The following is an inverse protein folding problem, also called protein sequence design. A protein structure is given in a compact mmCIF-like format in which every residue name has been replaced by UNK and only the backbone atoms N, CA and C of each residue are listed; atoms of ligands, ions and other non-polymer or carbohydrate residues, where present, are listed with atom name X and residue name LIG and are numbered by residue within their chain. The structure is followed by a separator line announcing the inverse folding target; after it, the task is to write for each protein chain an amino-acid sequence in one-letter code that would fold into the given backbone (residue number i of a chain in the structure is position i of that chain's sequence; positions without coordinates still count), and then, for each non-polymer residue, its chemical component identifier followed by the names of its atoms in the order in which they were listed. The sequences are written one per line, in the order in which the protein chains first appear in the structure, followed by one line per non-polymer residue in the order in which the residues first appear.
data_IF_146728268706
#
_entry.id   IF_146728268706
#
_cell.length_a   1.000
_cell.length_b   1.000
_cell.length_c   1.000
_cell.angle_alpha   90.00
_cell.angle_beta   90.00
_cell.angle_gamma   90.00
#
_symmetry.space_group_name_H-M   'P 1'
#
loop_
_entity.id
_entity.type
_entity.pdbx_description
1 polymer ?
#
# COMPACT_ATOMS: atom_id res chain seq x y z
N UNK A 1 3.09 34.13 -17.56
CA UNK A 1 3.32 32.77 -17.04
C UNK A 1 1.50 32.94 -15.91
N UNK A 2 1.86 34.02 -15.06
CA UNK A 2 0.37 34.07 -14.29
C UNK A 2 -0.69 34.43 -14.98
N UNK A 3 -0.73 35.47 -15.90
CA UNK A 3 -2.18 35.84 -16.98
C UNK A 3 -2.46 34.25 -17.40
N UNK A 4 -1.61 33.86 -18.39
CA UNK A 4 -1.87 32.37 -18.98
C UNK A 4 -2.76 31.20 -18.10
N UNK A 5 -2.23 30.85 -17.26
CA UNK A 5 -2.55 30.31 -15.67
C UNK A 5 -3.78 30.73 -15.10
N UNK A 6 -4.05 32.05 -15.08
CA UNK A 6 -5.06 32.86 -14.62
C UNK A 6 -6.77 32.44 -15.69
N UNK A 7 -6.04 32.82 -16.90
CA UNK A 7 -7.15 32.36 -17.74
C UNK A 7 -7.93 31.04 -18.14
N UNK A 8 -7.13 29.87 -17.84
CA UNK A 8 -7.21 28.20 -18.29
C UNK A 8 -7.91 27.90 -16.55
N UNK A 9 -7.71 28.51 -15.93
CA UNK A 9 -8.53 28.48 -14.54
C UNK A 9 -9.50 28.98 -14.53
N UNK A 10 -9.92 30.73 -15.28
CA UNK A 10 -10.74 30.84 -15.23
C UNK A 10 -11.97 30.61 -15.89
N UNK A 11 -11.51 29.58 -17.01
CA UNK A 11 -12.25 29.52 -18.51
C UNK A 11 -12.42 28.19 -18.44
N UNK A 12 -11.74 27.15 -18.69
CA UNK A 12 -11.45 26.01 -18.62
C UNK A 12 -11.82 24.95 -16.98
N UNK A 13 -11.33 25.16 -16.17
CA UNK A 13 -11.09 24.72 -15.48
C UNK A 13 -12.62 25.19 -14.34
N UNK A 14 -13.20 26.20 -14.92
CA UNK A 14 -14.60 26.52 -14.13
C UNK A 14 -15.75 25.84 -14.89
N UNK A 15 -15.81 25.45 -16.55
CA UNK A 15 -16.74 24.93 -16.79
C UNK A 15 -16.54 23.05 -16.87
N UNK A 16 -15.05 22.24 -16.33
CA UNK A 16 -15.03 21.48 -16.14
C UNK A 16 -15.23 20.96 -14.23
N UNK A 17 -15.33 22.13 -13.64
CA UNK A 17 -16.02 21.94 -12.49
C UNK A 17 -17.37 22.12 -12.28
N UNK A 18 -18.15 22.49 -13.31
CA UNK A 18 -19.52 23.23 -13.16
C UNK A 18 -20.22 21.60 -14.28
N UNK A 19 -19.43 20.75 -14.86
CA UNK A 19 -19.58 19.90 -15.53
C UNK A 19 -20.03 19.92 -16.73
N UNK A 20 -20.23 21.53 -17.47
CA UNK A 20 -20.41 21.73 -18.43
C UNK A 20 -19.37 21.02 -19.43
N UNK A 21 -18.20 20.66 -19.32
CA UNK A 21 -17.81 19.83 -20.39
C UNK A 21 -16.98 18.77 -19.30
N UNK A 22 -16.60 17.81 -20.31
CA UNK A 22 -15.71 16.72 -19.67
C UNK A 22 -14.38 16.59 -19.90
N UNK A 23 -13.24 16.35 -19.07
CA UNK A 23 -11.76 16.51 -19.12
C UNK A 23 -11.46 15.44 -20.46
N UNK A 24 -12.26 14.41 -20.84
CA UNK A 24 -11.83 14.09 -22.10
C UNK A 24 -11.98 14.14 -23.34
N UNK A 25 -13.09 15.40 -23.65
CA UNK A 25 -13.82 16.57 -24.55
C UNK A 25 -12.79 17.48 -24.80
N UNK A 26 -11.25 18.01 -23.84
CA UNK A 26 -10.64 18.67 -24.26
C UNK A 26 -9.25 18.10 -25.29
N UNK A 27 -9.61 19.15 -26.57
CA UNK A 27 -8.04 18.04 -27.65
C UNK A 27 -6.96 19.07 -27.03
N UNK A 28 -7.02 19.87 -26.67
CA UNK A 28 -5.33 21.21 -26.51
C UNK A 28 -5.34 21.33 -25.40
N UNK A 29 -4.32 21.65 -24.81
CA UNK A 29 -3.80 22.76 -23.40
C UNK A 29 -2.78 23.85 -23.77
N UNK A 30 -2.85 24.95 -22.98
CA UNK A 30 -1.82 26.01 -23.57
C UNK A 30 -0.06 24.92 -22.90
N UNK A 31 0.33 25.41 -23.63
CA UNK A 31 1.90 25.14 -23.19
C UNK A 31 2.37 26.08 -22.19
N UNK A 32 2.14 25.91 -20.58
CA UNK A 32 2.52 26.64 -19.95
C UNK A 32 3.57 26.72 -18.83
N UNK A 33 4.81 25.63 -19.82
CA UNK A 33 5.94 25.45 -18.92
C UNK A 33 7.18 25.55 -19.85
N UNK A 34 8.21 26.01 -19.79
CA UNK A 34 9.39 25.99 -20.54
C UNK A 34 9.78 24.40 -21.07
N UNK A 35 10.34 23.84 -21.73
CA UNK A 35 11.38 22.85 -22.35
C UNK A 35 12.45 22.81 -21.39
N UNK A 36 12.17 21.37 -20.55
CA UNK A 36 13.11 21.64 -20.12
C UNK A 36 13.91 20.37 -19.91
N UNK A 37 15.16 20.40 -19.47
CA UNK A 37 15.98 19.08 -19.56
C UNK A 37 15.16 17.72 -19.55
N UNK A 38 15.50 16.76 -19.94
CA UNK A 38 14.85 15.21 -19.36
C UNK A 38 14.44 14.45 -17.68
N UNK A 39 15.76 15.16 -17.70
CA UNK A 39 16.45 14.47 -16.15
C UNK A 39 16.36 15.70 -15.13
N UNK A 40 15.26 16.72 -15.64
CA UNK A 40 14.88 17.78 -14.28
C UNK A 40 13.79 17.35 -13.81
N UNK A 41 13.92 17.74 -12.47
CA UNK A 41 13.03 17.23 -11.16
C UNK A 41 11.42 18.03 -11.10
N UNK A 42 10.69 17.87 -11.22
CA UNK A 42 9.16 18.20 -11.14
C UNK A 42 9.45 19.40 -10.05
N UNK A 43 9.05 20.22 -10.67
CA UNK A 43 8.92 21.50 -9.62
C UNK A 43 7.58 21.13 -8.58
N UNK A 44 7.40 21.91 -7.40
CA UNK A 44 6.20 21.87 -7.20
C UNK A 44 4.97 22.75 -7.64
N UNK A 45 4.90 23.46 -8.16
CA UNK A 45 3.85 24.35 -9.51
C UNK A 45 3.75 22.93 -10.41
N UNK A 46 4.80 22.19 -10.87
CA UNK A 46 4.41 21.37 -11.98
C UNK A 46 3.17 20.14 -11.36
N UNK A 47 3.84 19.43 -10.25
CA UNK A 47 3.40 18.56 -9.75
C UNK A 47 0.99 19.11 -9.20
N UNK A 48 1.61 19.97 -8.48
CA UNK A 48 0.18 20.62 -8.43
C UNK A 48 -0.54 20.71 -9.44
N UNK A 49 -0.59 21.58 -10.93
CA UNK A 49 -0.75 21.62 -12.17
C UNK A 49 -1.12 20.12 -12.50
N UNK A 50 -0.49 19.53 -12.37
CA UNK A 50 -0.74 17.98 -13.45
C UNK A 50 -1.75 17.43 -12.41
N UNK A 51 -1.48 17.05 -10.74
CA UNK A 51 -2.44 16.59 -10.14
C UNK A 51 -4.12 16.83 -10.52
N UNK A 52 -4.06 18.52 -10.42
CA UNK A 52 -5.12 19.09 -10.36
C UNK A 52 -5.94 18.47 -11.76
N UNK A 53 -5.19 18.40 -13.15
CA UNK A 53 -5.69 18.78 -14.49
C UNK A 53 -5.98 16.77 -14.25
N UNK A 54 -5.45 16.04 -13.83
CA UNK A 54 -5.86 14.65 -13.84
C UNK A 54 -7.13 14.32 -13.12
N UNK A 55 -7.39 15.05 -11.73
CA UNK A 55 -8.41 14.88 -11.08
C UNK A 55 -9.50 15.50 -12.14
N UNK A 56 -9.30 16.50 -12.63
CA UNK A 56 -10.46 16.41 -13.81
C UNK A 56 -10.25 15.62 -14.65
N UNK A 57 -9.92 14.66 -14.86
CA UNK A 57 -9.86 13.63 -15.77
C UNK A 57 -9.55 13.35 -17.56
N UNK A 58 -8.55 15.18 -17.36
CA UNK A 58 -7.75 15.02 -18.78
C UNK A 58 -6.81 14.35 -19.15
N UNK A 59 -6.51 13.63 -20.15
CA UNK A 59 -5.74 12.69 -20.62
C UNK A 59 -4.32 12.85 -20.27
N UNK A 60 -3.40 12.32 -19.63
CA UNK A 60 -1.79 12.46 -19.43
C UNK A 60 -1.15 12.57 -20.86
N UNK A 61 -1.54 12.43 -21.82
CA UNK A 61 -0.99 12.92 -23.49
C UNK A 61 -1.18 14.54 -23.17
N UNK A 62 -2.35 15.04 -23.01
CA UNK A 62 -2.34 16.21 -23.36
C UNK A 62 -1.58 16.98 -21.87
N UNK A 63 -1.42 16.60 -20.59
CA UNK A 63 -1.21 17.16 -19.34
C UNK A 63 0.35 17.23 -19.77
N UNK A 64 0.90 16.22 -20.48
CA UNK A 64 2.78 15.87 -20.91
C UNK A 64 2.96 17.07 -21.97
N UNK A 65 1.81 17.39 -22.82
CA UNK A 65 2.70 18.81 -23.99
C UNK A 65 1.80 19.63 -23.19
N UNK A 66 1.14 19.84 -22.50
CA UNK A 66 1.64 21.26 -21.31
C UNK A 66 2.45 21.98 -20.95
N UNK A 67 3.01 20.99 -20.31
CA UNK A 67 4.34 21.12 -19.43
C UNK A 67 5.68 20.62 -19.75
N UNK A 68 5.96 20.05 -21.35
CA UNK A 68 6.60 20.01 -22.27
C UNK A 68 7.55 18.62 -21.60
N UNK A 69 6.88 17.46 -20.97
CA UNK A 69 7.28 16.34 -20.83
C UNK A 69 6.81 15.12 -21.74
N UNK A 70 7.65 14.22 -21.25
CA UNK A 70 6.80 12.50 -21.64
C UNK A 70 5.70 12.21 -20.65
N UNK A 71 4.48 11.84 -21.74
CA UNK A 71 2.95 11.21 -21.29
C UNK A 71 3.59 10.05 -20.08
N UNK A 72 4.86 9.21 -19.94
CA UNK A 72 5.15 7.81 -19.35
C UNK A 72 5.87 8.84 -18.15
N UNK A 73 6.91 10.31 -18.07
CA UNK A 73 6.97 10.61 -16.89
C UNK A 73 5.99 11.45 -16.35
N UNK A 74 4.76 11.95 -16.74
CA UNK A 74 3.78 12.72 -16.15
C UNK A 74 2.68 11.37 -15.14
N UNK A 75 2.96 10.34 -15.84
CA UNK A 75 2.15 9.43 -15.93
C UNK A 75 2.20 8.42 -14.13
N UNK A 76 3.74 8.35 -14.24
CA UNK A 76 4.48 8.14 -13.40
C UNK A 76 4.56 8.68 -12.08
N UNK A 77 4.45 10.04 -12.34
CA UNK A 77 4.78 11.43 -11.70
C UNK A 77 3.12 11.17 -10.55
N UNK A 78 2.28 11.00 -11.23
CA UNK A 78 0.53 11.10 -10.48
C UNK A 78 0.64 10.03 -9.85
N UNK A 79 1.08 8.72 -10.47
CA UNK A 79 0.95 7.59 -9.83
C UNK A 79 1.93 7.95 -8.18
N UNK A 80 2.68 7.70 -8.26
CA UNK A 80 4.02 8.31 -7.65
C UNK A 80 3.32 9.11 -6.36
N UNK A 81 2.78 10.20 -6.69
CA UNK A 81 2.30 11.48 -5.90
C UNK A 81 1.11 10.96 -5.08
N UNK A 82 0.53 10.19 -6.06
CA UNK A 82 -1.26 9.74 -5.07
C UNK A 82 -0.80 8.36 -4.21
N UNK A 83 0.37 7.90 -4.55
CA UNK A 83 0.81 6.82 -3.67
C UNK A 83 0.91 7.34 -2.45
N UNK A 84 2.61 8.43 -2.22
CA UNK A 84 3.09 9.14 -1.41
C UNK A 84 1.66 9.74 -0.84
N UNK A 85 0.58 10.37 -1.00
CA UNK A 85 0.22 10.99 -0.56
C UNK A 85 -1.39 10.69 -0.10
N UNK A 86 -1.72 8.86 -0.09
CA UNK A 86 -2.65 8.04 0.29
C UNK A 86 -3.78 8.07 -0.42
N UNK A 87 -3.83 8.92 -1.79
CA UNK A 87 -5.00 9.25 -2.18
C UNK A 87 -5.29 7.50 -3.18
N UNK A 88 -4.07 7.21 -3.68
CA UNK A 88 -4.37 6.17 -4.76
C UNK A 88 -5.10 4.91 -4.23
N UNK A 89 -5.10 4.76 -2.82
CA UNK A 89 -5.89 3.34 -2.36
C UNK A 89 -7.21 4.11 -1.17
N UNK A 90 -7.61 5.28 -1.56
CA UNK A 90 -8.80 5.71 -1.03
C UNK A 90 -10.45 4.99 -1.08
N UNK A 91 -10.61 4.07 -1.76
CA UNK A 91 -11.60 2.92 -2.01
C UNK A 91 -11.39 1.76 -1.50
N UNK A 92 -9.97 1.54 -1.17
CA UNK A 92 -10.20 0.42 -0.30
C UNK A 92 -9.31 0.40 1.38
N UNK A 93 -9.39 1.44 1.77
CA UNK A 93 -9.03 1.52 2.70
C UNK A 93 -10.71 1.73 3.73
N UNK A 94 -11.15 1.82 3.49
CA UNK A 94 -12.30 1.57 4.15
C UNK A 94 -13.13 0.03 3.98
N UNK A 95 -12.70 -0.84 3.08
CA UNK A 95 -12.96 -2.10 3.01
C UNK A 95 -11.94 -2.92 4.12
N UNK A 96 -10.63 -2.10 3.93
CA UNK A 96 -9.53 -2.57 4.63
C UNK A 96 -9.84 -2.35 6.01
N UNK A 97 -10.07 -1.87 6.66
CA UNK A 97 -10.58 -1.38 8.13
C UNK A 97 -11.62 -1.73 8.90
N UNK A 98 -12.57 -2.11 7.57
CA UNK A 98 -13.84 -3.11 8.22
C UNK A 98 -13.37 -4.43 8.40
N UNK A 99 -12.20 -4.86 7.34
CA UNK A 99 -12.22 -6.31 7.59
C UNK A 99 -11.08 -6.40 8.65
N UNK A 100 -10.32 -5.20 9.01
CA UNK A 100 -9.30 -5.76 10.17
C UNK A 100 -10.09 -5.85 11.44
N UNK A 101 -11.15 -4.91 11.43
CA UNK A 101 -12.16 -4.66 12.74
C UNK A 101 -12.93 -6.30 12.95
N UNK A 102 -13.54 -6.95 11.81
CA UNK A 102 -14.13 -7.98 11.38
C UNK A 102 -13.10 -9.28 11.76
N UNK A 103 -11.85 -8.56 11.74
CA UNK A 103 -11.13 -10.05 11.66
C UNK A 103 -10.47 -10.09 13.23
N UNK A 104 -10.58 -9.03 13.86
CA UNK A 104 -9.95 -8.61 15.51
C UNK A 104 -11.57 -9.50 16.29
N UNK A 105 -12.72 -8.93 15.77
CA UNK A 105 -13.66 -9.73 16.63
C UNK A 105 -13.38 -11.31 16.49
N UNK A 106 -13.36 -11.88 15.39
CA UNK A 106 -13.03 -13.24 15.09
C UNK A 106 -11.77 -13.71 16.11
N UNK A 107 -11.00 -12.81 16.51
CA UNK A 107 -9.89 -13.60 17.31
C UNK A 107 -10.52 -13.57 18.42
N UNK A 108 -11.49 -11.94 18.73
CA UNK A 108 -11.55 -12.05 20.28
C UNK A 108 -12.56 -12.89 21.17
N UNK A 109 -11.66 -13.97 21.42
CA UNK A 109 -12.60 -15.23 22.25
C UNK A 109 -13.15 -14.63 23.81
N UNK A 110 -11.74 -13.63 24.21
CA UNK A 110 -11.54 -13.82 25.85
C UNK A 110 -11.16 -12.50 25.86
N UNK A 111 -11.82 -12.19 27.03
CA UNK A 111 -11.85 -10.53 27.60
C UNK A 111 -9.97 -10.15 28.09
N UNK A 112 -9.53 -10.77 27.24
CA UNK A 112 -7.74 -10.09 27.53
C UNK A 112 -7.53 -8.96 26.44
N UNK A 113 -6.80 -7.97 26.56
CA UNK A 113 -6.15 -7.42 25.67
C UNK A 113 -5.49 -7.86 24.80
N UNK A 114 -5.39 -7.13 23.60
CA UNK A 114 -4.81 -8.22 22.37
C UNK A 114 -3.25 -7.25 22.21
N UNK A 115 -2.41 -8.01 21.91
CA UNK A 115 -1.52 -7.17 21.36
C UNK A 115 -1.43 -6.90 19.73
N UNK A 116 -0.83 -6.06 18.84
CA UNK A 116 -0.58 -5.91 17.91
C UNK A 116 0.37 -5.21 17.13
N UNK A 117 1.23 -6.27 16.30
CA UNK A 117 2.45 -5.82 15.62
C UNK A 117 2.06 -4.48 14.28
N UNK A 118 2.12 -3.79 14.32
CA UNK A 118 2.27 -3.07 12.46
C UNK A 118 3.49 -2.81 11.49
N UNK A 119 3.93 -3.56 11.07
CA UNK A 119 5.54 -3.81 10.97
C UNK A 119 5.61 -3.06 9.75
N UNK A 120 4.79 -2.34 8.70
CA UNK A 120 4.25 -1.10 8.13
C UNK A 120 3.27 -0.32 8.20
N UNK A 121 3.47 0.50 9.04
CA UNK A 121 2.03 0.83 9.61
C UNK A 121 1.85 1.95 8.17
N UNK A 122 3.14 2.94 7.65
CA UNK A 122 2.80 3.98 6.75
C UNK A 122 1.98 5.07 7.25
N UNK A 123 2.31 6.21 6.49
CA UNK A 123 1.40 7.43 6.91
C UNK A 123 0.40 7.50 7.56
N UNK A 124 -0.18 6.89 7.25
CA UNK A 124 -1.58 6.66 8.16
C UNK A 124 -1.77 5.38 9.20
N UNK A 125 -1.53 4.96 10.15
CA UNK A 125 -1.31 3.92 11.09
C UNK A 125 -2.48 3.56 10.89
N UNK A 126 -2.80 2.17 10.85
CA UNK A 126 -4.51 1.92 11.09
C UNK A 126 -4.62 1.53 12.63
N UNK A 127 -4.14 0.88 13.06
CA UNK A 127 -3.97 0.71 14.25
C UNK A 127 -3.93 0.98 15.58
N UNK A 128 -3.54 2.50 15.31
CA UNK A 128 -3.53 3.45 16.16
C UNK A 128 -5.10 3.73 17.41
N UNK A 129 -5.94 3.48 16.37
CA UNK A 129 -7.19 3.60 16.77
C UNK A 129 -7.44 3.30 17.72
N UNK A 130 -7.69 1.95 17.74
CA UNK A 130 -7.17 0.52 18.79
C UNK A 130 -6.31 0.75 19.98
N UNK A 131 -5.43 2.00 20.29
CA UNK A 131 -4.44 1.94 21.45
C UNK A 131 -5.11 1.72 23.09
N UNK A 132 -6.55 2.45 22.93
CA UNK A 132 -7.24 2.74 23.95
C UNK A 132 -7.84 1.62 24.58
N UNK A 133 -7.46 -0.01 23.87
CA UNK A 133 -7.94 -0.86 24.43
C UNK A 133 -6.92 -2.04 24.14
N UNK A 134 -6.14 -1.95 23.25
CA UNK A 134 -5.07 -2.85 23.01
C UNK A 134 -3.70 -2.56 23.01
N UNK A 135 -2.57 -3.12 23.35
CA UNK A 135 -1.15 -2.73 23.47
C UNK A 135 -0.87 -2.87 21.43
N UNK A 136 -0.73 -1.87 20.65
CA UNK A 136 -0.12 -1.60 19.29
C UNK A 136 1.14 -0.88 19.31
N UNK A 137 1.77 -1.95 18.83
CA UNK A 137 2.97 -1.01 18.19
C UNK A 137 3.59 -1.22 16.87
N UNK A 138 3.51 0.13 16.18
CA UNK A 138 3.93 0.94 14.94
C UNK A 138 5.20 0.67 14.70
N UNK A 139 5.46 0.11 13.43
CA UNK A 139 6.77 0.34 12.62
C UNK A 139 6.82 0.70 11.26
N UNK A 140 7.52 1.64 10.70
CA UNK A 140 7.89 2.68 9.30
C UNK A 140 9.33 2.52 8.94
N UNK A 141 9.85 2.17 8.11
CA UNK A 141 11.45 2.96 7.93
C UNK A 141 11.32 4.36 7.88
N UNK A 142 10.21 5.03 7.45
CA UNK A 142 10.16 6.25 6.82
C UNK A 142 10.49 7.21 8.28
N UNK A 143 11.36 7.93 8.57
CA UNK A 143 10.76 8.48 9.98
C UNK A 143 9.86 9.93 9.71
N UNK A 144 9.51 10.03 8.30
CA UNK A 144 8.58 11.12 8.66
C UNK A 144 7.29 10.56 9.06
N UNK A 145 6.96 9.08 8.85
CA UNK A 145 5.43 8.93 9.21
C UNK A 145 6.01 8.31 10.82
N UNK A 146 3.87 8.34 11.23
CA UNK A 146 3.69 8.73 12.65
C UNK A 146 3.53 7.01 13.46
N UNK A 147 4.96 6.57 13.14
CA UNK A 147 5.40 5.18 13.91
C UNK A 147 5.37 5.06 14.98
N UNK A 148 5.98 4.27 16.17
CA UNK A 148 6.57 4.57 17.37
C UNK A 148 7.95 4.32 17.30
N UNK A 149 8.39 3.28 16.11
CA UNK A 149 9.44 2.94 15.88
C UNK A 149 9.48 2.74 14.21
N UNK A 150 11.11 2.84 13.75
CA UNK A 150 11.90 3.04 12.58
C UNK A 150 13.12 2.76 12.19
N UNK A 151 12.63 1.55 12.04
CA UNK A 151 13.45 0.30 11.82
C UNK A 151 12.68 -0.56 10.04
N UNK A 152 14.16 -1.19 9.63
CA UNK A 152 13.98 -1.87 8.74
C UNK A 152 12.84 -3.31 9.28
N UNK A 153 12.05 -3.78 8.46
CA UNK A 153 10.88 -4.36 9.53
C UNK A 153 11.20 -5.42 9.91
N UNK A 154 12.22 -6.40 8.95
CA UNK A 154 13.25 -7.53 8.67
C UNK A 154 13.83 -7.57 10.14
N UNK A 155 14.81 -6.67 10.45
CA UNK A 155 15.57 -6.63 11.64
C UNK A 155 14.93 -6.50 12.58
N UNK A 156 13.71 -5.52 12.25
CA UNK A 156 12.71 -5.41 14.28
C UNK A 156 12.25 -6.84 14.19
N UNK A 157 11.32 -7.57 13.35
CA UNK A 157 10.30 -8.45 13.49
C UNK A 157 11.71 -9.55 13.86
N UNK A 158 13.08 -9.88 13.40
CA UNK A 158 14.09 -10.83 13.94
C UNK A 158 14.35 -10.31 15.68
N UNK A 159 14.78 -8.95 16.02
CA UNK A 159 14.88 -8.49 17.12
C UNK A 159 13.96 -9.16 17.77
N UNK A 160 12.66 -8.37 17.92
CA UNK A 160 11.28 -9.22 18.24
C UNK A 160 11.34 -11.06 18.91
N UNK A 161 11.54 -11.51 17.76
CA UNK A 161 11.89 -13.02 17.83
C UNK A 161 13.02 -13.56 18.89
N UNK A 162 13.94 -12.79 18.51
CA UNK A 162 15.42 -12.94 19.38
C UNK A 162 15.34 -12.78 21.23
N UNK A 163 14.27 -11.77 21.15
CA UNK A 163 13.66 -11.05 22.52
C UNK A 163 12.34 -11.69 23.20
N UNK A 164 12.08 -12.53 22.47
CA UNK A 164 10.99 -13.38 22.79
C UNK A 164 9.73 -12.84 22.96
N UNK A 165 9.31 -11.50 22.29
CA UNK A 165 8.16 -10.82 22.07
C UNK A 165 7.07 -11.25 21.21
N UNK A 166 6.15 -11.70 21.99
CA UNK A 166 4.73 -12.24 21.45
C UNK A 166 3.71 -11.33 21.10
N UNK A 167 2.91 -11.37 19.93
CA UNK A 167 1.93 -10.64 19.24
C UNK A 167 0.77 -11.68 19.53
N UNK A 168 -0.47 -11.08 19.57
CA UNK A 168 -1.68 -11.67 19.12
C UNK A 168 -1.85 -11.43 17.36
N UNK A 169 -1.86 -10.44 17.27
CA UNK A 169 -2.00 -10.22 15.67
C UNK A 169 -0.39 -9.19 15.34
N UNK A 170 -0.12 -10.37 13.85
CA UNK A 170 0.95 -9.33 13.28
C UNK A 170 0.72 -8.93 11.75
N UNK A 171 0.80 -7.93 11.70
CA UNK A 171 0.47 -7.19 10.22
C UNK A 171 1.99 -7.02 9.56
N UNK A 172 1.75 -7.62 8.63
CA UNK A 172 2.86 -6.80 7.39
C UNK A 172 1.94 -6.70 6.13
N UNK A 173 2.08 -5.70 5.95
CA UNK A 173 1.67 -4.78 4.73
C UNK A 173 2.81 -3.79 3.77
N UNK A 174 3.87 -4.87 3.67
CA UNK A 174 4.82 -3.86 2.76
C UNK A 174 4.36 -3.62 1.37
N UNK A 175 5.23 -2.56 0.83
CA UNK A 175 4.98 -2.05 -0.78
C UNK A 175 5.14 -3.22 -1.99
N UNK A 176 5.71 -4.20 -1.71
CA UNK A 176 6.27 -5.59 -2.55
C UNK A 176 5.72 -6.84 -1.74
N UNK A 177 6.48 -7.80 -1.06
CA UNK A 177 6.37 -8.71 0.08
C UNK A 177 6.38 -8.80 0.92
N UNK A 178 6.06 -9.70 2.00
CA UNK A 178 6.59 -10.24 3.33
C UNK A 178 7.36 -10.78 3.47
N UNK A 179 8.21 -11.27 2.65
CA UNK A 179 8.77 -12.81 2.56
C UNK A 179 9.71 -12.67 3.67
N UNK A 180 10.51 -11.53 3.44
CA UNK A 180 11.51 -11.10 4.48
C UNK A 180 11.44 -11.32 5.69
N UNK A 181 10.03 -10.46 6.18
CA UNK A 181 9.79 -10.76 7.36
C UNK A 181 9.18 -12.10 8.14
N UNK A 182 8.53 -12.70 7.24
CA UNK A 182 7.62 -13.63 7.47
C UNK A 182 8.10 -14.86 8.06
N UNK A 183 9.48 -15.37 8.02
CA UNK A 183 9.84 -16.74 8.92
C UNK A 183 9.94 -16.03 10.35
N UNK A 184 10.13 -15.14 10.85
CA UNK A 184 10.50 -14.21 12.14
C UNK A 184 8.89 -13.66 12.76
N UNK A 185 8.15 -13.48 11.50
CA UNK A 185 6.74 -13.14 11.85
C UNK A 185 6.02 -14.31 12.63
N UNK A 186 5.92 -15.57 11.87
CA UNK A 186 5.03 -16.36 12.16
C UNK A 186 5.33 -17.40 13.17
N UNK A 187 6.79 -16.71 14.15
CA UNK A 187 7.06 -17.52 15.27
C UNK A 187 6.71 -16.51 16.43
N UNK A 188 6.30 -15.53 16.51
CA UNK A 188 5.79 -13.85 17.41
C UNK A 188 4.41 -13.96 17.12
N UNK A 189 3.86 -14.69 16.54
CA UNK A 189 2.39 -14.44 16.33
C UNK A 189 1.87 -15.65 16.71
N UNK A 190 0.53 -14.84 17.43
CA UNK A 190 -0.32 -16.31 18.52
C UNK A 190 -1.56 -16.38 17.59
N UNK A 191 -2.06 -15.18 17.20
CA UNK A 191 -3.51 -15.65 17.03
C UNK A 191 -4.14 -15.18 15.85
N UNK A 192 -3.43 -13.82 15.01
CA UNK A 192 -3.58 -13.90 13.32
C UNK A 192 -2.40 -13.16 13.18
N UNK A 193 -2.18 -13.92 12.11
CA UNK A 193 -1.30 -13.54 10.76
C UNK A 193 -2.21 -12.80 9.76
N UNK A 194 -1.83 -11.25 9.92
CA UNK A 194 -2.53 -10.74 8.13
C UNK A 194 -0.83 -10.13 7.58
N UNK A 195 -0.99 -10.35 6.02
CA UNK A 195 -0.08 -10.23 4.75
C UNK A 195 -0.81 -9.61 3.67
N UNK A 196 -0.14 -8.70 3.30
CA UNK A 196 -0.02 -8.10 1.62
C UNK A 196 0.65 -7.95 0.79
N UNK A 197 0.40 -8.63 0.03
CA UNK A 197 1.48 -8.82 -1.46
C UNK A 197 0.81 -8.27 -2.62
N UNK A 198 1.47 -7.56 -2.96
CA UNK A 198 1.33 -6.95 -4.56
C UNK A 198 2.26 -6.95 -5.62
N UNK A 199 2.03 -6.22 -6.73
CA UNK A 199 2.43 -5.95 -8.15
C UNK A 199 2.54 -7.13 -9.14
N UNK A 200 1.97 -7.79 -9.49
CA UNK A 200 1.31 -8.46 -11.00
C UNK A 200 2.42 -8.07 -11.76
N UNK A 201 2.07 -6.65 -12.25
CA UNK A 201 3.27 -6.82 -13.44
C UNK A 201 4.39 -7.10 -13.06
N UNK A 202 5.36 -7.33 -12.40
CA UNK A 202 6.82 -7.33 -12.21
C UNK A 202 7.33 -8.72 -12.14
N UNK A 203 5.93 -9.58 -11.77
CA UNK A 203 6.07 -10.72 -11.23
C UNK A 203 6.30 -11.40 -12.82
N UNK A 204 4.73 -10.82 -13.64
CA UNK A 204 4.55 -11.87 -14.65
C UNK A 204 5.93 -11.35 -15.99
N UNK A 205 6.30 -10.19 -15.76
CA UNK A 205 7.39 -10.69 -16.57
C UNK A 205 8.71 -10.67 -16.17
N UNK A 206 8.81 -11.49 -15.25
CA UNK A 206 10.19 -12.05 -14.61
C UNK A 206 9.80 -13.33 -13.43
N UNK A 207 9.84 -14.80 -14.09
CA UNK A 207 9.58 -15.36 -13.78
C UNK A 207 10.80 -16.06 -12.52
N UNK A 208 12.08 -15.31 -12.42
CA UNK A 208 13.37 -15.42 -11.56
C UNK A 208 12.45 -14.56 -9.70
N UNK A 209 12.66 -13.42 -10.34
CA UNK A 209 11.21 -12.27 -9.46
C UNK A 209 10.12 -12.98 -8.78
N UNK A 210 9.30 -13.80 -9.16
CA UNK A 210 8.50 -14.81 -8.41
C UNK A 210 8.76 -15.91 -7.76
N UNK A 211 10.00 -16.24 -8.08
CA UNK A 211 10.11 -17.39 -7.43
C UNK A 211 11.04 -16.92 -6.09
N UNK A 212 11.89 -15.35 -6.03
CA UNK A 212 12.28 -15.11 -5.33
C UNK A 212 11.51 -14.34 -4.35
N UNK A 213 10.43 -13.52 -4.68
CA UNK A 213 9.44 -12.82 -3.65
C UNK A 213 8.66 -13.89 -3.48
N UNK A 214 7.90 -14.61 -3.73
CA UNK A 214 6.60 -15.77 -3.18
C UNK A 214 6.91 -17.23 -3.43
N UNK A 215 8.28 -17.73 -3.54
CA UNK A 215 8.91 -19.10 -3.93
C UNK A 215 8.01 -19.81 -5.10
N UNK A 216 7.35 -19.05 -6.46
CA UNK A 216 6.59 -19.69 -6.92
C UNK A 216 6.82 -19.45 -8.30
N UNK A 217 7.29 -19.66 -9.54
CA UNK A 217 7.50 -19.57 -10.21
C UNK A 217 6.60 -18.91 -11.41
N UNK A 218 5.37 -18.86 -10.74
CA UNK A 218 4.12 -18.27 -12.08
C UNK A 218 3.31 -17.49 -10.67
N UNK A 219 2.90 -16.31 -11.13
CA UNK A 219 1.95 -15.52 -9.79
C UNK A 219 0.42 -16.24 -9.77
N UNK A 220 0.45 -17.11 -9.10
CA UNK A 220 -0.70 -17.58 -8.55
C UNK A 220 -1.18 -17.25 -7.50
N UNK A 221 -2.14 -16.88 -6.91
CA UNK A 221 -2.39 -16.39 -5.51
C UNK A 221 -2.93 -17.60 -4.62
N UNK A 222 -3.06 -18.83 -4.70
CA UNK A 222 -3.43 -19.71 -4.46
C UNK A 222 -2.28 -20.69 -4.04
N UNK A 223 -1.38 -20.76 -5.21
CA UNK A 223 0.28 -21.19 -4.61
C UNK A 223 1.24 -20.51 -4.01
N UNK A 224 1.17 -18.87 -3.90
CA UNK A 224 1.41 -17.71 -3.33
C UNK A 224 1.10 -18.21 -1.53
N UNK A 225 -0.46 -18.25 -0.95
CA UNK A 225 -1.26 -18.68 0.14
C UNK A 225 -0.45 -19.84 0.81
N UNK A 226 -0.74 -21.17 -0.17
CA UNK A 226 -0.10 -22.30 0.21
C UNK A 226 1.58 -22.12 0.15
N UNK A 227 2.10 -21.71 -0.75
CA UNK A 227 3.63 -21.45 -0.30
C UNK A 227 3.61 -20.97 1.55
N UNK A 228 2.88 -19.92 1.97
CA UNK A 228 2.95 -19.45 2.89
C UNK A 228 2.60 -20.15 3.96
N UNK A 229 1.63 -21.47 4.00
CA UNK A 229 0.97 -22.43 4.87
C UNK A 229 1.88 -22.99 4.91
N UNK A 230 2.85 -23.76 3.68
CA UNK A 230 3.54 -24.50 3.45
C UNK A 230 4.77 -24.61 4.87
N UNK A 231 5.20 -22.67 4.53
CA UNK A 231 6.23 -22.37 5.11
C UNK A 231 6.25 -22.47 6.69
N UNK A 232 4.90 -21.96 7.34
CA UNK A 232 4.60 -21.76 8.32
C UNK A 232 5.08 -23.37 9.32
N UNK A 233 4.49 -24.47 8.78
CA UNK A 233 4.29 -25.99 9.32
C UNK A 233 5.72 -25.98 9.00
N UNK A 234 6.62 -25.35 8.78
CA UNK A 234 8.25 -25.71 8.95
C UNK A 234 8.84 -25.14 10.50
N UNK A 235 8.18 -24.62 10.87
CA UNK A 235 7.76 -24.03 12.23
C UNK A 235 6.91 -24.22 13.10
N UNK A 236 6.14 -25.37 12.52
CA UNK A 236 5.40 -26.02 13.24
C UNK A 236 4.30 -25.08 13.93
N UNK A 237 3.63 -24.18 13.32
CA UNK A 237 2.49 -23.48 12.89
C UNK A 237 1.75 -23.56 12.16
N UNK A 238 0.51 -23.74 12.32
CA UNK A 238 -0.86 -24.09 11.35
C UNK A 238 -1.01 -22.74 10.85
N UNK A 239 -1.69 -22.43 10.06
CA UNK A 239 -2.11 -20.81 9.25
C UNK A 239 -3.51 -21.89 8.26
N UNK A 240 -5.05 -21.34 9.06
CA UNK A 240 -6.08 -21.37 7.99
C UNK A 240 -6.28 -19.97 7.90
N UNK A 241 -6.62 -19.76 6.64
CA UNK A 241 -7.12 -18.59 5.93
C UNK A 241 -8.78 -18.29 6.41
N UNK A 242 -8.26 -17.48 7.04
CA UNK A 242 -10.00 -16.42 7.58
C UNK A 242 -10.53 -15.95 6.32
N UNK A 243 -9.72 -15.09 5.44
CA UNK A 243 -10.23 -14.41 4.53
C UNK A 243 -9.08 -13.84 3.61
N UNK A 244 -10.01 -13.96 2.06
CA UNK A 244 -8.78 -13.42 1.03
C UNK A 244 -9.22 -12.55 0.42
N UNK A 245 -8.56 -11.33 0.37
CA UNK A 245 -9.44 -10.02 -0.97
C UNK A 245 -8.81 -9.44 -1.19
N UNK A 246 -9.26 -9.33 -3.02
CA UNK A 246 -8.42 -8.87 -3.77
C UNK A 246 -8.82 -7.59 -4.73
N UNK A 247 -7.75 -6.66 -4.19
CA UNK A 247 -8.01 -5.13 -4.84
C UNK A 247 -7.34 -5.21 -6.26
N UNK A 248 -7.03 -3.85 -6.89
CA UNK A 248 -7.07 -3.67 -8.38
C UNK A 248 -5.28 -4.29 -7.93
N UNK A 249 -4.79 -3.79 -6.97
CA UNK A 249 -3.08 -3.99 -7.51
C UNK A 249 -2.49 -4.66 -6.75
N UNK A 250 -3.28 -5.08 -5.56
CA UNK A 250 -2.88 -5.45 -3.89
C UNK A 250 -3.46 -6.70 -3.56
N UNK A 251 -3.10 -7.89 -3.20
CA UNK A 251 -3.61 -8.72 -2.23
C UNK A 251 -3.28 -8.86 -0.95
N UNK A 252 -4.64 -8.92 -0.06
CA UNK A 252 -4.68 -9.25 1.30
C UNK A 252 -5.13 -10.19 1.69
N UNK A 253 -4.31 -10.84 2.76
CA UNK A 253 -4.93 -12.33 3.29
C UNK A 253 -4.55 -12.45 4.77
N UNK A 254 -6.16 -12.85 5.76
CA UNK A 254 -6.05 -13.16 7.21
C UNK A 254 -6.02 -14.46 7.10
N UNK A 255 -4.74 -14.92 8.19
CA UNK A 255 -4.67 -16.37 8.47
C UNK A 255 -5.16 -16.02 10.21
N UNK A 256 -5.69 -17.09 10.33
CA UNK A 256 -6.23 -17.48 11.74
C UNK A 256 -4.67 -19.01 12.24
N UNK A 257 -4.28 -18.29 13.06
CA UNK A 257 -2.99 -18.90 14.07
C UNK A 257 -3.56 -19.95 14.59
N UNK A 258 -3.18 -21.32 14.19
CA UNK A 258 -3.79 -22.72 15.08
C UNK A 258 -2.69 -22.85 16.28
N UNK A 259 -2.88 -22.61 17.54
CA UNK A 259 -1.93 -23.18 18.24
C UNK A 259 -1.72 -25.00 18.50
N UNK A 260 -0.75 -25.13 18.89
CA UNK A 260 -1.20 -27.14 19.30
C UNK A 260 -2.43 -27.16 20.65
N UNK A 261 -2.68 -26.24 21.40
CA UNK A 261 -3.40 -26.35 22.10
C UNK A 261 -5.16 -25.92 21.65
N UNK A 262 -5.08 -25.64 20.24
CA UNK A 262 -6.55 -25.52 19.91
C UNK A 262 -6.88 -26.62 18.98
N UNK A 263 -6.43 -27.60 18.82
CA UNK A 263 -6.12 -29.16 18.35
C UNK A 263 -7.07 -29.93 19.46
#
# INVERSE_FOLDING_TARGET
MERLEQIFENEVLKNLKEGKISGKSIKELPVLFEKRKRNDKYTHSELSYIMKLNDLGIPYGLIAKSISRTETSVRNRCVKFRTENGTYNKGHIEEKYNLNDKFLKYLEKEDRVMTILDAYSGSKPFWTKYEKRRVVLTNDINKDYPAKLHFPAEDLVKVLYEKEYEFDVVDLDPFNTPMKCFDNAIKICNRGLIMTFGDKRGIISNKNLAKERYGCRVYDERKIIQHYIRRAKKFGVKLRVWKFVKWKMTRRVYFKVLTPSSL
#
